data_IF_950798912649
#
_entry.id   IF_950798912649
#
_cell.length_a   1.000
_cell.length_b   1.000
_cell.length_c   1.000
_cell.angle_alpha   90.00
_cell.angle_beta   90.00
_cell.angle_gamma   90.00
#
_symmetry.space_group_name_H-M   'P 1'
#
loop_
_entity.id
_entity.type
_entity.pdbx_description
1 polymer ?
#
# COMPACT_ATOMS: atom_id res chain seq x y z
N UNK A 1 -1.57 2.84 1.72
CA UNK A 1 -0.45 2.56 0.69
C UNK A 1 0.74 3.02 1.93
N UNK A 2 2.01 2.31 2.02
CA UNK A 2 2.99 3.07 2.90
C UNK A 2 3.93 4.32 1.91
N UNK A 3 3.42 4.26 0.64
CA UNK A 3 3.82 5.86 -0.66
C UNK A 3 2.87 6.99 0.05
N UNK A 4 3.37 7.47 -1.20
CA UNK A 4 1.83 8.39 -1.50
C UNK A 4 0.58 7.60 -2.04
N UNK A 5 -0.57 8.02 -1.67
CA UNK A 5 -2.05 7.57 -2.21
C UNK A 5 -1.64 7.68 -3.67
N UNK A 6 -1.07 8.52 -4.26
CA UNK A 6 -1.17 9.29 -5.92
C UNK A 6 0.07 8.57 -6.40
N UNK A 7 0.86 7.43 -5.52
CA UNK A 7 1.99 6.71 -6.54
C UNK A 7 1.49 5.51 -7.41
N UNK A 8 2.42 5.17 -8.19
CA UNK A 8 1.66 3.79 -9.33
C UNK A 8 0.70 2.97 -8.80
N UNK A 9 1.13 2.67 -8.07
CA UNK A 9 0.16 0.73 -7.63
C UNK A 9 -1.43 1.48 -7.08
N UNK A 10 -1.64 2.47 -6.26
CA UNK A 10 -2.58 3.12 -5.77
C UNK A 10 -3.18 3.65 -7.01
N UNK A 11 -2.66 4.34 -7.43
CA UNK A 11 -3.15 5.02 -8.68
C UNK A 11 -4.09 4.65 -9.99
N UNK A 12 -3.72 3.59 -9.92
CA UNK A 12 -3.62 1.86 -10.99
C UNK A 12 -5.55 2.06 -10.74
N UNK A 13 -5.75 1.83 -9.41
CA UNK A 13 -7.18 1.68 -8.90
C UNK A 13 -8.45 2.89 -9.25
N UNK A 14 -7.45 3.70 -9.66
CA UNK A 14 -8.70 5.52 -9.34
C UNK A 14 -8.36 6.09 -9.95
N UNK A 15 -7.44 6.01 -10.93
CA UNK A 15 -6.80 7.66 -12.07
C UNK A 15 -6.37 6.96 -13.64
N UNK A 16 -6.68 7.73 -14.43
CA UNK A 16 -6.31 7.02 -15.97
C UNK A 16 -5.57 7.96 -16.55
N UNK A 17 -4.20 8.37 -16.46
CA UNK A 17 -3.26 9.39 -17.22
C UNK A 17 -2.39 8.50 -18.18
N UNK A 18 -1.71 9.48 -18.85
CA UNK A 18 -0.94 8.86 -19.64
C UNK A 18 0.49 8.57 -19.14
N UNK A 19 0.66 9.23 -18.07
CA UNK A 19 1.92 8.70 -17.38
C UNK A 19 1.79 8.90 -15.88
N UNK A 20 2.46 8.34 -15.14
CA UNK A 20 3.11 7.82 -13.32
C UNK A 20 3.37 9.20 -12.83
N UNK A 21 3.64 10.17 -13.55
CA UNK A 21 4.55 11.30 -13.41
C UNK A 21 3.32 12.62 -12.87
N UNK A 22 2.20 12.45 -13.52
CA UNK A 22 1.09 13.55 -13.50
C UNK A 22 0.52 13.61 -12.07
N UNK A 23 1.35 13.22 -10.93
CA UNK A 23 0.93 13.23 -9.61
C UNK A 23 -0.30 13.58 -9.25
N UNK A 24 -0.41 15.56 -9.56
CA UNK A 24 -1.66 16.22 -9.10
C UNK A 24 -2.81 16.09 -9.82
N UNK A 25 -2.56 16.01 -10.89
CA UNK A 25 -3.68 14.94 -12.06
C UNK A 25 -4.03 14.07 -11.21
N UNK A 26 -3.59 12.99 -11.05
CA UNK A 26 -3.61 11.72 -10.37
C UNK A 26 -4.90 11.82 -9.29
N UNK A 27 -3.88 12.45 -8.16
CA UNK A 27 -4.66 13.49 -6.90
C UNK A 27 -6.29 13.63 -6.93
N UNK A 28 -6.42 14.85 -8.17
CA UNK A 28 -7.86 15.07 -8.54
C UNK A 28 -8.61 13.51 -8.92
N UNK A 29 -7.73 12.80 -9.96
CA UNK A 29 -9.00 12.07 -10.41
C UNK A 29 -9.33 10.91 -9.30
N UNK A 30 -8.26 10.40 -8.05
CA UNK A 30 -8.37 9.68 -7.36
C UNK A 30 -9.43 10.50 -6.60
N UNK A 31 -9.74 11.40 -6.36
CA UNK A 31 -10.28 12.28 -5.04
C UNK A 31 -12.11 12.16 -6.08
N UNK A 32 -12.07 12.31 -7.30
CA UNK A 32 -13.24 12.62 -8.18
C UNK A 32 -13.85 10.92 -8.20
N UNK A 33 -12.75 10.11 -8.54
CA UNK A 33 -13.31 8.94 -8.37
C UNK A 33 -14.62 8.24 -7.00
N UNK A 34 -13.60 9.03 -6.01
CA UNK A 34 -14.51 8.82 -4.74
C UNK A 34 -13.80 7.58 -3.60
N UNK A 35 -13.06 7.41 -3.73
CA UNK A 35 -13.04 5.84 -2.93
C UNK A 35 -13.40 6.45 -1.43
N UNK A 36 -14.09 5.45 -0.54
CA UNK A 36 -14.50 5.67 0.68
C UNK A 36 -13.42 5.78 1.62
N UNK A 37 -12.44 5.00 1.63
CA UNK A 37 -11.17 5.22 2.58
C UNK A 37 -9.89 5.56 1.84
N UNK A 38 -8.93 6.65 1.77
CA UNK A 38 -7.48 6.67 0.89
C UNK A 38 -6.76 7.53 2.23
N UNK A 39 -5.74 6.54 2.75
CA UNK A 39 -4.84 6.47 3.81
C UNK A 39 -3.34 6.05 2.36
N UNK A 40 -2.56 7.15 3.12
CA UNK A 40 -1.16 6.67 2.74
C UNK A 40 -0.31 8.19 3.11
N UNK A 41 1.13 8.58 2.48
CA UNK A 41 1.64 10.18 2.59
C UNK A 41 1.01 10.75 0.94
N UNK A 42 1.72 11.50 0.57
CA UNK A 42 1.42 12.43 -0.38
C UNK A 42 0.89 13.86 -0.17
N UNK A 43 0.61 14.58 0.90
CA UNK A 43 -0.31 15.78 1.64
C UNK A 43 0.11 17.27 0.04
N UNK A 44 1.78 17.18 0.08
CA UNK A 44 1.79 18.28 -0.73
C UNK A 44 1.17 18.14 -1.95
N UNK A 45 0.49 16.78 -3.17
CA UNK A 45 0.16 17.02 -3.98
C UNK A 45 -1.29 17.39 -4.32
N UNK A 46 -1.86 17.26 -3.37
CA UNK A 46 -3.79 17.85 -2.70
C UNK A 46 -3.64 19.10 -2.32
N UNK A 47 -2.31 19.75 -2.31
CA UNK A 47 -2.33 21.12 -1.75
C UNK A 47 -2.16 22.30 -3.09
N UNK A 48 -2.14 23.44 -3.56
CA UNK A 48 -1.52 24.31 -4.09
C UNK A 48 -0.04 24.82 -3.61
N UNK A 49 0.32 25.19 -4.89
CA UNK A 49 2.10 26.12 -4.33
C UNK A 49 2.01 27.25 -3.16
N UNK A 50 0.84 27.71 -2.98
CA UNK A 50 0.78 29.02 -2.08
C UNK A 50 0.89 28.52 -0.61
N UNK A 51 0.15 26.82 -0.38
CA UNK A 51 -0.21 26.97 0.79
C UNK A 51 0.31 25.74 1.45
N UNK A 52 0.53 25.05 2.45
CA UNK A 52 0.89 24.41 3.08
C UNK A 52 0.23 23.84 4.41
N UNK A 53 0.13 22.01 4.44
CA UNK A 53 -0.63 21.52 5.23
C UNK A 53 -0.39 21.03 6.35
N UNK A 54 -0.05 20.06 6.92
CA UNK A 54 0.22 19.53 8.45
C UNK A 54 1.35 19.12 8.20
N UNK A 55 2.56 19.04 6.85
CA UNK A 55 3.87 19.15 6.75
C UNK A 55 4.00 20.53 6.44
N UNK A 56 5.84 20.46 6.54
CA UNK A 56 5.85 21.68 6.23
C UNK A 56 6.23 22.40 4.75
N UNK A 57 6.16 21.43 3.81
CA UNK A 57 6.96 21.61 2.18
C UNK A 57 5.24 22.39 1.95
N UNK A 58 5.22 23.06 1.05
CA UNK A 58 4.43 23.53 0.08
C UNK A 58 3.69 22.70 -0.78
N UNK A 59 2.54 22.76 -1.17
CA UNK A 59 1.85 21.76 -2.26
C UNK A 59 2.38 22.08 -3.87
N UNK A 60 1.97 21.17 -4.41
CA UNK A 60 2.65 20.93 -6.21
C UNK A 60 1.62 21.52 -7.28
N UNK A 61 0.36 21.62 -6.42
CA UNK A 61 -0.61 22.12 -7.98
C UNK A 61 -0.80 23.36 -7.79
N UNK A 62 -0.25 23.35 -9.55
CA UNK A 62 -0.73 24.64 -10.32
C UNK A 62 -1.41 25.21 -10.44
N UNK A 63 -2.67 24.71 -10.30
CA UNK A 63 -4.25 25.13 -11.16
C UNK A 63 -4.73 26.05 -9.48
N UNK A 64 -4.44 26.23 -8.50
CA UNK A 64 -4.58 26.92 -7.22
C UNK A 64 -5.79 26.34 -6.22
N UNK A 65 -6.46 24.64 -6.74
CA UNK A 65 -7.35 23.98 -6.16
C UNK A 65 -6.22 23.65 -4.41
N UNK A 66 -6.85 23.49 -4.01
CA UNK A 66 -6.53 22.22 -2.81
C UNK A 66 -7.70 21.56 -2.37
N UNK A 67 -7.38 19.60 -2.68
CA UNK A 67 -8.25 18.86 -2.98
C UNK A 67 -8.18 18.53 -1.57
N UNK A 68 -7.49 18.91 -0.48
CA UNK A 68 -7.85 18.33 1.18
C UNK A 68 -9.19 19.13 1.21
N UNK A 69 -9.72 20.65 1.11
CA UNK A 69 -10.67 21.25 1.54
C UNK A 69 -12.11 20.85 0.92
N UNK A 70 -11.49 20.07 -0.39
CA UNK A 70 -12.51 19.41 -1.61
C UNK A 70 -12.81 18.22 -0.93
N UNK A 71 -12.28 17.71 -0.62
CA UNK A 71 -12.55 16.20 0.21
C UNK A 71 -13.47 16.53 1.45
N UNK A 72 -12.72 16.98 2.15
CA UNK A 72 -13.71 17.61 3.39
C UNK A 72 -15.48 18.18 2.97
N UNK A 73 -15.08 19.44 1.73
CA UNK A 73 -16.74 19.60 1.28
C UNK A 73 -17.44 18.40 1.33
N UNK A 74 -16.66 17.04 0.88
CA UNK A 74 -17.60 15.93 0.52
C UNK A 74 -17.38 15.27 1.02
N UNK A 75 -17.34 15.58 2.81
CA UNK A 75 -17.65 14.13 3.49
C UNK A 75 -17.02 13.49 4.17
N UNK A 76 -15.69 13.67 3.44
CA UNK A 76 -14.47 12.77 4.16
C UNK A 76 -13.81 13.55 5.29
N UNK A 77 -13.84 12.82 6.61
CA UNK A 77 -13.07 13.30 7.70
C UNK A 77 -10.96 12.73 7.15
N UNK A 78 -10.43 14.20 7.41
CA UNK A 78 -9.73 14.38 7.13
C UNK A 78 -8.45 14.08 8.13
N UNK A 79 -7.27 13.61 8.30
CA UNK A 79 -6.23 13.19 9.50
C UNK A 79 -5.40 13.71 8.30
N UNK A 80 -3.89 13.64 9.26
CA UNK A 80 -3.04 13.81 8.98
C UNK A 80 -1.56 13.57 10.18
N UNK A 81 -1.69 12.91 11.31
CA UNK A 81 -0.96 11.80 11.88
C UNK A 81 -1.46 11.06 12.65
N UNK A 82 -0.75 10.63 13.36
CA UNK A 82 -0.84 9.10 14.24
C UNK A 82 -2.30 9.81 15.21
N UNK A 83 -1.77 10.78 15.87
CA UNK A 83 -2.90 11.24 17.14
C UNK A 83 -4.46 11.41 16.86
N UNK A 84 -4.47 12.11 15.37
CA UNK A 84 -5.64 11.97 15.46
C UNK A 84 -5.90 10.69 14.17
N UNK A 85 -5.50 9.71 13.81
CA UNK A 85 -5.79 8.87 13.23
C UNK A 85 -6.40 7.72 14.57
N UNK A 86 -5.80 7.24 15.64
CA UNK A 86 -6.13 6.58 16.82
C UNK A 86 -7.34 7.64 17.80
N UNK A 87 -7.46 8.91 17.19
CA UNK A 87 -9.01 9.39 17.87
C UNK A 87 -10.59 9.02 16.50
N UNK A 88 -10.14 8.23 15.46
CA UNK A 88 -10.87 8.39 14.35
C UNK A 88 -12.25 7.09 14.84
N UNK A 89 -13.35 7.15 15.02
CA UNK A 89 -14.26 6.54 14.99
C UNK A 89 -14.31 5.08 14.27
N UNK A 90 -14.16 4.32 13.62
CA UNK A 90 -14.95 3.91 12.31
C UNK A 90 -16.58 3.29 12.38
N UNK A 91 -16.96 3.75 13.20
CA UNK A 91 -18.82 3.51 13.24
C UNK A 91 -19.65 5.21 12.74
N UNK A 92 -18.72 5.83 13.18
CA UNK A 92 -19.72 7.14 13.03
C UNK A 92 -18.90 7.74 11.58
N UNK A 93 -17.41 7.45 11.23
CA UNK A 93 -16.62 8.13 9.72
C UNK A 93 -17.51 6.68 8.68
N UNK A 94 -17.70 7.71 8.12
CA UNK A 94 -17.93 6.70 6.88
C UNK A 94 -16.93 7.34 5.20
N UNK A 95 -16.35 8.08 4.91
CA UNK A 95 -15.09 8.54 4.23
C UNK A 95 -13.83 9.15 5.14
N UNK A 96 -12.83 8.55 4.53
CA UNK A 96 -11.80 9.12 5.47
C UNK A 96 -10.49 9.04 4.71
N UNK A 97 -9.76 10.66 4.63
CA UNK A 97 -8.99 10.96 3.66
C UNK A 97 -7.20 11.04 5.00
N UNK A 98 -6.59 10.43 4.77
CA UNK A 98 -5.44 10.01 6.04
C UNK A 98 -4.17 10.32 4.92
N UNK A 99 -3.46 11.86 5.32
CA UNK A 99 -2.14 11.71 4.46
C UNK A 99 -1.19 12.30 5.61
N UNK A 100 -0.29 11.08 5.84
CA UNK A 100 0.42 11.00 6.54
C UNK A 100 2.25 11.43 6.63
N UNK A 101 1.96 11.75 5.38
CA UNK A 101 3.62 12.96 5.24
C UNK A 101 3.41 13.79 3.81
N UNK A 102 4.32 14.51 3.78
CA UNK A 102 4.13 15.46 2.15
C UNK A 102 4.69 14.13 1.04
N UNK A 103 5.71 12.92 1.35
CA UNK A 103 5.77 12.03 0.44
C UNK A 103 5.56 10.70 1.02
N UNK A 104 6.47 9.20 0.79
CA UNK A 104 6.40 8.54 1.47
C UNK A 104 6.14 8.59 3.18
N UNK A 105 5.39 7.55 3.57
CA UNK A 105 5.12 7.67 4.69
C UNK A 105 6.56 7.31 5.73
N UNK A 106 6.24 8.12 6.84
CA UNK A 106 8.25 7.95 7.89
C UNK A 106 7.44 7.36 9.03
N UNK A 107 8.45 6.28 9.73
CA UNK A 107 8.06 5.18 10.96
C UNK A 107 9.40 6.22 11.83
N UNK A 108 8.76 6.08 12.72
CA UNK A 108 7.36 5.67 13.75
C UNK A 108 6.11 6.15 13.71
N UNK A 109 6.19 7.14 13.02
CA UNK A 109 5.35 8.68 13.34
C UNK A 109 3.91 8.50 12.27
N UNK A 110 3.81 8.05 11.45
CA UNK A 110 2.97 7.75 11.01
C UNK A 110 2.17 6.71 10.97
N UNK A 111 0.69 5.88 10.86
CA UNK A 111 0.44 5.11 11.78
C UNK A 111 1.00 3.68 10.83
N UNK A 112 1.08 2.39 11.82
CA UNK A 112 1.30 1.38 10.88
C UNK A 112 0.50 0.90 9.26
N UNK A 113 1.01 -0.15 8.53
CA UNK A 113 0.28 -0.60 7.49
C UNK A 113 -1.19 -1.45 8.04
N UNK A 114 -0.87 -2.11 8.75
CA UNK A 114 -1.67 -2.77 9.86
C UNK A 114 -2.83 -2.23 10.40
N UNK A 115 -2.63 -1.02 11.27
CA UNK A 115 -3.45 -0.05 11.65
C UNK A 115 -4.45 0.31 10.77
N UNK A 116 -4.00 1.01 9.89
CA UNK A 116 -4.91 1.75 8.67
C UNK A 116 -5.50 0.19 7.77
N UNK A 117 -4.96 -0.52 7.89
CA UNK A 117 -5.92 -2.14 7.20
C UNK A 117 -7.12 -2.25 8.10
N UNK A 118 -6.49 -2.33 9.42
CA UNK A 118 -7.87 -2.42 10.20
C UNK A 118 -8.77 -1.60 9.90
N UNK A 119 -8.78 -0.19 10.09
CA UNK A 119 -9.81 0.90 10.21
C UNK A 119 -10.44 1.46 9.03
N UNK A 120 -10.01 0.91 8.25
CA UNK A 120 -10.01 0.43 6.44
C UNK A 120 -11.58 -0.54 6.59
N UNK A 121 -11.06 -1.45 7.00
CA UNK A 121 -12.01 -2.43 7.21
C UNK A 121 -13.29 -2.46 7.76
N UNK A 122 -12.62 -1.91 9.23
CA UNK A 122 -13.72 -1.44 9.90
C UNK A 122 -14.88 -0.45 9.06
N UNK A 123 -14.00 0.59 8.89
CA UNK A 123 -15.56 1.62 8.01
C UNK A 123 -15.93 1.12 7.15
N UNK A 124 -15.44 0.47 6.24
CA UNK A 124 -15.80 -0.54 4.69
C UNK A 124 -16.89 -1.74 4.84
N UNK A 125 -16.63 -2.24 5.52
CA UNK A 125 -17.18 -3.62 6.24
C UNK A 125 -18.77 -3.14 6.59
N UNK A 126 -18.82 -1.80 7.03
CA UNK A 126 -20.13 -1.36 7.63
C UNK A 126 -21.24 -1.46 5.94
N UNK A 127 -20.94 -1.34 5.03
CA UNK A 127 -21.77 -1.81 3.77
C UNK A 127 -21.89 -3.21 3.25
N UNK A 128 -23.19 -3.10 3.17
CA UNK A 128 -23.63 -4.64 3.58
C UNK A 128 -23.71 -5.38 1.88
N UNK A 129 -23.52 -4.48 1.10
CA UNK A 129 -23.12 -4.70 -0.52
C UNK A 129 -21.86 -5.58 -0.22
N UNK A 130 -20.78 -5.64 1.06
CA UNK A 130 -19.36 -5.47 0.15
C UNK A 130 -18.33 -4.69 -0.07
N UNK A 131 -17.60 -4.74 0.15
CA UNK A 131 -16.10 -3.61 -0.21
C UNK A 131 -15.05 -4.10 -1.23
N UNK A 132 -14.39 -3.58 -1.82
CA UNK A 132 -13.24 -4.17 -2.21
C UNK A 132 -11.80 -3.27 -1.51
N UNK A 133 -10.75 -3.25 -0.86
CA UNK A 133 -9.55 -2.96 -0.77
C UNK A 133 -8.27 -3.30 -1.03
N UNK A 134 -7.73 -2.37 -1.34
CA UNK A 134 -5.88 -2.76 -1.56
C UNK A 134 -4.99 -2.20 -0.60
N UNK A 135 -4.51 -2.97 -0.68
CA UNK A 135 -3.36 -2.50 1.21
C UNK A 135 -1.45 -3.22 -0.06
N UNK A 136 -1.10 -2.00 0.25
CA UNK A 136 0.43 -1.74 -0.20
C UNK A 136 1.47 -1.39 0.75
N UNK A 137 2.49 -2.34 0.85
CA UNK A 137 3.91 -1.88 1.68
C UNK A 137 4.45 -1.81 0.73
N UNK A 138 5.04 0.01 0.27
CA UNK A 138 5.75 0.22 -0.99
C UNK A 138 6.68 0.17 -0.92
N UNK A 139 7.19 0.30 0.35
CA UNK A 139 8.86 0.92 0.98
C UNK A 139 9.29 -0.64 0.78
N UNK A 140 8.97 -1.52 0.84
CA UNK A 140 9.93 -2.89 0.08
C UNK A 140 10.33 -2.63 -1.15
N UNK A 141 9.78 -2.05 -2.25
CA UNK A 141 10.56 -1.76 -3.34
C UNK A 141 11.77 -0.89 -3.44
N UNK A 142 11.76 0.33 -2.23
CA UNK A 142 12.23 1.77 -1.92
C UNK A 142 13.56 1.09 -1.92
N UNK A 143 13.09 0.05 -0.91
CA UNK A 143 14.25 -0.78 0.29
C UNK A 143 14.94 -1.42 -1.05
N UNK A 144 14.45 -2.19 -1.58
CA UNK A 144 15.02 -3.06 -2.56
C UNK A 144 15.88 -2.35 -3.46
N UNK A 145 15.61 -1.25 -4.14
CA UNK A 145 15.96 -0.48 -4.90
C UNK A 145 17.72 -0.17 -4.68
N UNK A 146 17.15 0.33 -2.96
CA UNK A 146 18.92 0.53 -2.33
C UNK A 146 19.89 -0.36 -1.75
N UNK A 147 19.55 -1.77 -2.45
CA UNK A 147 19.50 -3.15 -2.16
C UNK A 147 20.05 -2.83 0.08
N UNK A 148 18.83 -2.50 0.56
CA UNK A 148 18.82 -2.79 2.12
C UNK A 148 17.79 -3.61 2.32
N UNK A 149 18.77 -4.53 2.83
CA UNK A 149 17.60 -6.24 3.42
C UNK A 149 17.11 -6.11 4.64
N UNK A 150 17.97 -5.23 5.58
CA UNK A 150 17.18 -4.62 6.84
C UNK A 150 15.63 -3.68 6.59
N UNK A 151 15.71 -3.00 5.85
CA UNK A 151 14.24 -2.63 5.75
C UNK A 151 13.82 -3.21 4.74
N UNK A 152 13.96 -4.06 3.55
CA UNK A 152 13.40 -5.12 2.59
C UNK A 152 12.52 -5.47 3.48
N UNK A 153 13.29 -6.59 4.85
CA UNK A 153 12.53 -7.24 5.88
C UNK A 153 11.72 -6.67 6.51
N UNK A 154 11.93 -5.79 6.65
CA UNK A 154 11.00 -4.78 8.14
C UNK A 154 9.70 -4.17 7.14
N UNK A 155 9.97 -3.84 6.38
CA UNK A 155 8.37 -3.48 5.55
C UNK A 155 7.82 -5.17 5.09
N UNK A 156 8.52 -6.04 4.80
CA UNK A 156 7.77 -7.41 4.27
C UNK A 156 6.68 -7.81 5.67
N UNK A 157 7.93 -7.90 6.76
CA UNK A 157 6.95 -8.07 7.77
C UNK A 157 5.54 -7.18 8.51
N UNK A 158 6.14 -6.04 7.95
CA UNK A 158 4.52 -4.95 7.74
C UNK A 158 3.68 -5.43 7.52
N UNK A 159 3.87 -5.69 6.04
CA UNK A 159 3.00 -6.26 4.70
C UNK A 159 2.01 -7.63 5.38
N UNK A 160 3.19 -8.65 6.22
CA UNK A 160 2.78 -9.67 7.01
C UNK A 160 1.12 -9.73 8.27
N UNK A 161 1.78 -8.34 8.75
CA UNK A 161 0.68 -8.15 10.07
C UNK A 161 -0.13 -7.32 9.52
N UNK A 162 -0.43 -6.57 8.38
CA UNK A 162 -1.57 -6.27 7.60
C UNK A 162 -2.48 -7.39 7.34
N UNK A 163 -1.55 -8.43 6.30
CA UNK A 163 -2.40 -9.62 5.82
C UNK A 163 -3.29 -10.36 6.97
N UNK A 164 -2.41 -10.25 8.45
CA UNK A 164 -3.28 -11.07 9.59
C UNK A 164 -4.21 -10.71 9.76
N UNK A 165 -4.33 -9.07 9.88
CA UNK A 165 -5.37 -8.62 10.19
C UNK A 165 -6.78 -8.45 9.16
N UNK A 166 -6.44 -8.47 7.49
CA UNK A 166 -7.41 -8.85 6.73
C UNK A 166 -7.76 -10.30 7.01
N UNK A 167 -6.72 -11.35 7.30
CA UNK A 167 -7.21 -12.86 7.63
C UNK A 167 -8.35 -12.64 8.61
N UNK A 168 -8.10 -12.07 9.80
CA UNK A 168 -8.79 -12.14 11.02
C UNK A 168 -10.30 -11.96 10.38
N UNK A 169 -10.02 -10.92 9.55
CA UNK A 169 -11.90 -10.56 9.21
C UNK A 169 -12.43 -11.31 8.26
N UNK A 170 -11.57 -11.99 7.50
CA UNK A 170 -12.08 -12.66 6.23
C UNK A 170 -12.68 -14.49 7.31
N UNK A 171 -11.65 -14.54 8.09
CA UNK A 171 -12.04 -15.82 8.70
C UNK A 171 -13.50 -15.79 10.05
N UNK A 172 -14.07 -14.12 10.49
CA UNK A 172 -15.01 -13.90 10.82
C UNK A 172 -16.10 -13.81 9.85
N UNK A 173 -16.22 -13.06 8.42
CA UNK A 173 -17.00 -12.74 7.38
C UNK A 173 -17.31 -13.53 6.68
N UNK A 174 -16.34 -14.56 6.18
CA UNK A 174 -17.05 -16.00 5.87
C UNK A 174 -17.04 -15.85 4.18
N UNK A 175 -17.44 -14.34 3.50
CA UNK A 175 -17.16 -14.31 2.11
C UNK A 175 -16.33 -13.33 1.57
N UNK A 176 -15.33 -13.50 1.83
CA UNK A 176 -13.80 -12.47 2.03
C UNK A 176 -12.93 -13.07 0.89
N UNK A 177 -12.15 -12.85 -0.23
CA UNK A 177 -11.17 -13.43 -1.13
C UNK A 177 -10.50 -12.32 -0.81
N UNK A 178 -9.10 -12.90 -0.11
CA UNK A 178 -8.02 -12.23 0.08
C UNK A 178 -6.52 -12.58 -1.14
N UNK A 179 -6.28 -11.76 -1.92
CA UNK A 179 -5.03 -12.06 -2.63
C UNK A 179 -4.09 -11.26 -2.18
N UNK A 180 -2.29 -11.64 -2.33
CA UNK A 180 -1.32 -11.20 -2.12
C UNK A 180 -0.97 -11.74 -3.04
N UNK A 181 0.18 -10.70 -3.54
CA UNK A 181 0.79 -10.51 -4.59
C UNK A 181 2.01 -9.49 -4.33
N UNK A 182 2.93 -9.40 -5.59
CA UNK A 182 3.51 -8.31 -5.63
C UNK A 182 3.55 -7.98 -7.00
N UNK A 183 3.81 -6.26 -7.80
CA UNK A 183 3.65 -6.24 -9.31
C UNK A 183 4.84 -6.55 -9.84
N UNK A 184 6.03 -6.63 -9.59
CA UNK A 184 7.52 -7.31 -10.03
C UNK A 184 8.49 -7.76 -8.62
N UNK A 185 9.48 -8.47 -9.05
CA UNK A 185 10.49 -7.79 -7.95
C UNK A 185 11.83 -6.70 -8.28
N UNK A 186 12.38 -6.92 -7.02
CA UNK A 186 13.35 -5.65 -7.09
C UNK A 186 14.64 -5.89 -6.24
N UNK A 187 15.61 -5.73 -7.15
CA UNK A 187 17.30 -5.73 -6.17
C UNK A 187 17.69 -7.07 -7.39
N UNK A 188 16.43 -8.05 -7.44
CA UNK A 188 17.49 -9.48 -8.20
C UNK A 188 18.22 -10.09 -6.84
N UNK A 189 17.08 -10.65 -5.59
CA UNK A 189 17.66 -10.40 -4.23
C UNK A 189 18.02 -12.12 -3.85
N UNK A 190 18.75 -12.11 -3.31
CA UNK A 190 19.72 -13.72 -3.45
C UNK A 190 19.87 -14.48 -2.01
N UNK A 191 19.07 -15.21 -0.93
CA UNK A 191 19.17 -15.57 0.06
C UNK A 191 20.69 -16.48 -0.22
N UNK A 192 21.65 -16.52 0.57
CA UNK A 192 22.70 -17.51 0.61
C UNK A 192 22.79 -18.09 2.19
N UNK A 193 23.65 -18.82 2.23
CA UNK A 193 23.58 -19.38 4.11
C UNK A 193 25.15 -19.10 4.26
N UNK A 194 26.19 -18.76 2.94
CA UNK A 194 27.60 -18.52 3.64
C UNK A 194 27.40 -17.28 2.82
N UNK A 195 28.53 -16.66 3.66
CA UNK A 195 29.08 -14.87 2.83
C UNK A 195 29.65 -15.36 1.78
N UNK A 196 29.36 -14.24 0.74
CA UNK A 196 29.86 -14.65 -0.44
C UNK A 196 30.88 -13.52 -0.69
N UNK A 197 30.78 -12.64 0.26
CA UNK A 197 32.10 -11.62 0.22
C UNK A 197 32.10 -10.43 -1.08
N UNK A 198 30.73 -10.09 -1.38
CA UNK A 198 30.47 -9.56 -2.22
C UNK A 198 30.67 -8.10 -1.82
N UNK A 199 30.80 -7.47 -2.52
CA UNK A 199 31.09 -6.05 -1.75
C UNK A 199 29.48 -5.58 -1.98
N UNK A 200 28.43 -4.91 -1.01
CA UNK A 200 26.98 -4.70 -0.75
C UNK A 200 25.99 -5.96 -0.45
N UNK A 201 27.17 -6.89 0.32
CA UNK A 201 26.12 -8.04 0.59
C UNK A 201 25.46 -7.46 2.06
N UNK A 202 24.22 -8.31 2.44
CA UNK A 202 24.16 -7.90 3.58
C UNK A 202 23.59 -9.15 4.97
N UNK A 203 23.61 -9.07 6.42
CA UNK A 203 23.92 -10.11 7.15
C UNK A 203 25.19 -9.73 8.02
N UNK A 204 25.66 -10.63 8.56
CA UNK A 204 24.40 -12.11 8.90
C UNK A 204 22.98 -11.81 9.69
N UNK A 205 22.21 -12.43 8.94
CA UNK A 205 20.86 -12.38 10.04
C UNK A 205 20.82 -13.70 10.39
N UNK A 206 20.17 -14.04 11.95
CA UNK A 206 19.87 -14.79 12.79
C UNK A 206 19.03 -15.86 12.20
N UNK A 207 19.18 -17.13 12.45
CA UNK A 207 18.04 -18.14 12.26
C UNK A 207 17.56 -18.66 13.22
N UNK A 208 15.94 -19.14 13.30
CA UNK A 208 15.44 -19.84 14.48
C UNK A 208 16.39 -20.98 15.40
N UNK A 209 16.98 -21.62 13.94
CA UNK A 209 17.77 -23.07 14.30
C UNK A 209 19.30 -22.51 14.53
N UNK A 210 20.03 -21.54 15.11
CA UNK A 210 20.73 -21.28 15.46
C UNK A 210 21.89 -20.67 14.27
N UNK A 211 21.25 -21.37 12.83
CA UNK A 211 22.34 -20.84 11.87
C UNK A 211 21.90 -19.15 11.42
N UNK A 212 22.79 -18.48 10.57
CA UNK A 212 22.58 -17.55 9.77
C UNK A 212 22.47 -17.48 8.47
N UNK A 213 21.65 -16.52 8.14
CA UNK A 213 21.87 -16.27 6.40
C UNK A 213 21.95 -14.75 5.95
N UNK A 214 22.74 -14.73 4.60
CA UNK A 214 22.81 -13.21 4.51
C UNK A 214 22.30 -13.33 2.82
N UNK A 215 21.99 -11.80 2.58
CA UNK A 215 21.31 -11.25 1.46
C UNK A 215 22.11 -10.70 0.25
N UNK A 216 22.20 -11.00 -1.03
CA UNK A 216 22.45 -10.54 -1.76
C UNK A 216 21.65 -9.88 -3.03
N UNK A 217 22.91 -8.88 -3.51
CA UNK A 217 21.91 -8.20 -4.49
C UNK A 217 22.21 -8.46 -5.92
N UNK A 218 21.46 -8.27 -7.37
CA UNK A 218 22.25 -8.40 -8.59
C UNK A 218 21.77 -7.31 -9.81
N UNK A 219 21.25 -6.57 -8.89
CA UNK A 219 20.98 -5.01 -9.31
C UNK A 219 20.46 -3.82 -8.42
N UNK A 220 20.24 -2.65 -9.20
CA UNK A 220 19.06 -2.25 -8.37
C UNK A 220 18.26 -1.75 -9.23
N UNK A 221 17.70 -2.39 -9.71
CA UNK A 221 16.26 -2.12 -10.76
C UNK A 221 15.07 -3.01 -10.68
N UNK A 222 13.99 -3.21 -10.97
CA UNK A 222 13.14 -4.65 -10.90
C UNK A 222 13.88 -5.35 -12.07
N UNK A 223 13.48 -6.84 -11.86
CA UNK A 223 13.45 -8.21 -12.41
C UNK A 223 12.43 -8.45 -13.08
N UNK A 224 12.48 -9.63 -13.86
CA UNK A 224 11.34 -10.69 -15.09
C UNK A 224 10.90 -11.46 -14.06
N UNK A 225 11.59 -11.70 -12.57
CA UNK A 225 10.96 -12.97 -12.05
C UNK A 225 9.50 -13.38 -12.00
N UNK A 226 9.54 -14.39 -12.11
CA UNK A 226 7.69 -14.36 -11.77
C UNK A 226 7.40 -14.12 -10.42
N UNK A 227 6.19 -13.19 -9.51
CA UNK A 227 6.29 -13.47 -8.26
C UNK A 227 4.98 -14.46 -7.49
N UNK A 228 5.19 -14.51 -6.67
CA UNK A 228 4.29 -15.44 -6.03
C UNK A 228 2.96 -14.83 -5.69
N UNK A 229 1.69 -15.51 -6.04
CA UNK A 229 0.42 -15.20 -5.73
C UNK A 229 0.00 -16.15 -4.58
N UNK A 230 -0.52 -16.02 -3.59
CA UNK A 230 -1.33 -16.32 -2.53
C UNK A 230 -2.79 -15.86 -1.98
N UNK A 231 -3.95 -16.98 -2.02
CA UNK A 231 -4.82 -16.31 -2.41
C UNK A 231 -5.85 -17.12 -1.20
N UNK A 232 -6.68 -16.55 0.22
CA UNK A 232 -7.78 -17.30 0.38
C UNK A 232 -8.88 -17.00 0.45
N UNK A 233 -10.18 -17.94 0.84
CA UNK A 233 -11.17 -17.52 0.48
C UNK A 233 -11.93 -17.84 -0.71
N UNK A 234 -13.99 -17.45 -0.84
CA UNK A 234 -14.57 -17.92 -2.07
C UNK A 234 -13.58 -17.55 -3.35
N UNK A 235 -13.70 -18.50 -4.61
CA UNK A 235 -12.84 -18.28 -5.95
C UNK A 235 -11.41 -18.45 -6.06
N UNK A 236 -10.31 -18.28 -4.50
CA UNK A 236 -8.75 -18.27 -4.30
C UNK A 236 -8.51 -19.51 -5.39
N UNK A 237 -9.12 -20.45 -5.69
CA UNK A 237 -8.65 -21.92 -6.37
C UNK A 237 -8.62 -21.48 -7.93
N UNK A 238 -8.91 -20.51 -8.47
CA UNK A 238 -8.51 -19.86 -9.91
C UNK A 238 -7.52 -19.53 -10.12
N UNK A 239 -6.94 -18.85 -8.40
CA UNK A 239 -5.23 -18.68 -9.15
C UNK A 239 -4.78 -19.29 -8.73
N UNK A 240 -4.62 -20.54 -8.71
CA UNK A 240 -3.62 -21.68 -8.49
C UNK A 240 -3.28 -22.00 -9.91
N UNK A 241 -1.81 -22.27 -9.85
CA UNK A 241 -0.84 -22.49 -11.66
C UNK A 241 -0.23 -20.99 -11.70
N UNK A 242 0.20 -21.03 -12.73
CA UNK A 242 1.26 -20.00 -13.39
C UNK A 242 0.13 -19.15 -14.46
N UNK A 243 0.40 -17.54 -14.31
CA UNK A 243 -0.88 -17.12 -14.89
C UNK A 243 0.05 -15.34 -15.59
N UNK A 244 -0.37 -14.73 -16.47
CA UNK A 244 -0.66 -13.93 -16.41
C UNK A 244 -0.75 -12.41 -15.15
N UNK A 245 -0.71 -11.56 -14.90
CA UNK A 245 -0.26 -10.24 -14.25
C UNK A 245 -2.17 -10.26 -14.30
N UNK A 246 -2.25 -10.02 -15.51
CA UNK A 246 -3.94 -9.89 -16.08
C UNK A 246 -5.03 -10.76 -15.68
N UNK A 247 -4.64 -11.94 -15.33
CA UNK A 247 -5.39 -12.27 -14.67
C UNK A 247 -6.28 -12.59 -13.28
N UNK A 248 -5.69 -12.01 -12.50
CA UNK A 248 -5.54 -10.73 -10.90
C UNK A 248 -6.86 -10.69 -11.27
N UNK A 249 -6.86 -9.72 -12.38
CA UNK A 249 -7.98 -8.32 -12.28
C UNK A 249 -9.54 -9.39 -13.10
N UNK A 250 -9.16 -10.49 -13.35
CA UNK A 250 -10.23 -11.42 -14.07
C UNK A 250 -10.78 -12.15 -13.21
N UNK A 251 -10.40 -12.40 -11.92
CA UNK A 251 -10.58 -13.19 -11.00
C UNK A 251 -11.24 -12.40 -9.83
N UNK A 252 -11.04 -11.20 -9.57
CA UNK A 252 -10.81 -10.14 -9.10
C UNK A 252 -12.58 -9.58 -9.40
N UNK A 253 -12.72 -9.38 -10.64
CA UNK A 253 -14.16 -9.32 -11.44
C UNK A 253 -14.89 -9.91 -10.71
N UNK A 254 -14.26 -10.89 -11.21
CA UNK A 254 -15.54 -12.38 -10.88
C UNK A 254 -15.98 -12.87 -9.74
N UNK A 255 -15.39 -12.31 -8.68
CA UNK A 255 -15.82 -12.71 -7.08
C UNK A 255 -15.91 -11.18 -6.46
N UNK A 256 -16.06 -9.99 -7.11
CA UNK A 256 -16.56 -9.16 -6.70
C UNK A 256 -18.14 -8.82 -7.42
N UNK A 257 -18.36 -9.78 -8.55
CA UNK A 257 -19.71 -9.87 -9.31
C UNK A 257 -20.57 -11.06 -8.75
N UNK A 258 -20.19 -11.76 -8.20
CA UNK A 258 -20.14 -12.88 -7.78
C UNK A 258 -20.78 -13.87 -8.75
N UNK A 259 -20.17 -14.30 -9.86
CA UNK A 259 -19.45 -14.93 -10.80
C UNK A 259 -18.98 -16.56 -10.92
#
# INVERSE_FOLDING_TARGET
TTSQVTHATPAAFAAHVEHRKMVTEIAEQMLSAGPDVLLGGGEDEFLPQQETGCYAEPGERKDGRNLIAEAVANDYLYICDKRAFDSVDPQTTSRLLGLFSDEGMTRPFSPSLADMTEISIDILSKNGRGFFLMVESAQIDWASHDNDADKAISDTLELDDAVAIARKFADEAGQTLIIVTADHETGGMEVVLTPGGRSGEDGPYPMPNGGVFYVNWSTTGHTSFDVPVTSSGPASGLLAGAHDNTHIFQVMKSALNGE
#
